data_IF_738202434692
#
_entry.id   IF_738202434692
#
_cell.length_a   1.000
_cell.length_b   1.000
_cell.length_c   1.000
_cell.angle_alpha   90.00
_cell.angle_beta   90.00
_cell.angle_gamma   90.00
#
_symmetry.space_group_name_H-M   'P 1'
#
loop_
_entity.id
_entity.type
_entity.pdbx_description
1 polymer ?
#
# COMPACT_ATOMS: atom_id res chain seq x y z
N UNK A 1 -6.77 4.18 -11.09
CA UNK A 1 -6.70 2.96 -10.78
C UNK A 1 -5.86 2.89 -9.14
N UNK A 2 -7.21 2.36 -8.24
CA UNK A 2 -6.18 2.11 -7.28
C UNK A 2 -6.69 0.88 -6.24
N UNK A 3 -5.49 0.53 -5.88
CA UNK A 3 -4.74 -1.06 -5.80
C UNK A 3 -4.71 -1.15 -4.19
N UNK A 4 -6.03 -1.68 -4.19
CA UNK A 4 -6.35 -2.32 -2.61
C UNK A 4 -6.64 -3.83 -2.17
N UNK A 5 -5.87 -4.81 -3.04
CA UNK A 5 -6.64 -6.40 -3.24
C UNK A 5 -5.35 -6.68 -2.02
N UNK A 6 -4.67 -6.52 -1.10
CA UNK A 6 -3.73 -6.63 -1.03
C UNK A 6 -3.69 -6.95 0.70
N UNK A 7 -3.50 -8.09 1.77
CA UNK A 7 -3.73 -8.67 2.79
C UNK A 7 -3.40 -7.45 3.85
N UNK A 8 -2.19 -6.91 3.76
CA UNK A 8 -1.39 -5.80 4.84
C UNK A 8 -0.98 -6.79 5.80
N UNK A 9 -0.12 -7.95 5.42
CA UNK A 9 0.39 -8.59 7.00
C UNK A 9 1.03 -7.67 7.66
N UNK A 10 1.78 -6.49 7.60
CA UNK A 10 2.54 -5.90 8.63
C UNK A 10 1.67 -4.62 9.46
N UNK A 11 0.46 -5.00 9.11
CA UNK A 11 -0.56 -4.47 10.12
C UNK A 11 -1.42 -4.94 11.26
N UNK A 12 -0.95 -5.73 11.40
CA UNK A 12 -0.98 -6.87 12.39
C UNK A 12 -0.90 -6.23 13.78
N UNK A 13 -1.54 -5.75 15.06
CA UNK A 13 -2.97 -6.64 14.84
C UNK A 13 -4.31 -6.02 14.40
N UNK A 14 -3.80 -5.05 13.70
CA UNK A 14 -5.25 -4.30 13.27
C UNK A 14 -6.49 -4.93 11.69
N UNK A 15 -5.41 -5.35 11.02
CA UNK A 15 -5.96 -5.94 9.75
C UNK A 15 -6.71 -7.75 9.83
N UNK A 16 -7.07 -7.56 10.69
CA UNK A 16 -7.97 -9.30 10.97
C UNK A 16 -9.29 -8.65 10.95
N UNK A 17 -9.68 -7.62 10.76
CA UNK A 17 -10.83 -7.07 10.73
C UNK A 17 -11.15 -5.65 9.72
N UNK A 18 -10.01 -4.94 9.37
CA UNK A 18 -10.05 -3.77 8.38
C UNK A 18 -9.14 -4.43 7.64
N UNK A 19 -9.42 -3.85 6.28
CA UNK A 19 -8.29 -4.35 4.77
C UNK A 19 -7.71 -2.10 5.04
N UNK A 20 -6.62 -2.50 4.93
CA UNK A 20 -5.65 -1.33 4.92
C UNK A 20 -6.17 0.15 4.61
N UNK A 21 -6.97 -0.02 2.88
CA UNK A 21 -7.71 1.15 2.46
C UNK A 21 -8.60 2.03 3.25
N UNK A 22 -9.35 1.40 4.29
CA UNK A 22 -10.03 1.34 5.09
C UNK A 22 -10.09 1.87 6.75
N UNK A 23 -8.02 1.66 6.69
CA UNK A 23 -7.85 2.44 8.19
C UNK A 23 -8.41 3.75 8.08
N UNK A 24 -8.60 4.42 9.35
CA UNK A 24 -9.13 5.98 9.32
C UNK A 24 -7.87 6.50 10.21
N UNK A 25 -7.29 7.69 8.98
CA UNK A 25 -5.95 8.28 9.94
C UNK A 25 -7.25 10.12 9.46
N UNK A 26 -7.11 10.53 10.89
CA UNK A 26 -7.96 11.60 11.38
C UNK A 26 -9.15 11.69 11.15
N UNK A 27 -9.71 10.15 11.30
CA UNK A 27 -11.29 9.84 10.96
C UNK A 27 -12.09 10.14 9.43
N UNK A 28 -11.08 9.65 8.61
CA UNK A 28 -11.08 9.76 7.13
C UNK A 28 -10.24 8.18 6.81
N UNK A 29 -10.81 7.41 6.22
CA UNK A 29 -10.56 6.26 5.65
C UNK A 29 -9.43 6.80 4.54
N UNK A 30 -8.22 6.12 4.50
CA UNK A 30 -7.29 6.44 3.55
C UNK A 30 -7.85 6.24 2.05
N UNK A 31 -8.75 5.23 1.70
CA UNK A 31 -9.38 5.15 0.26
C UNK A 31 -10.27 6.14 -0.02
N UNK A 32 -10.89 6.82 0.79
CA UNK A 32 -11.83 7.36 0.74
C UNK A 32 -11.37 9.15 0.32
N UNK A 33 -10.39 9.14 0.93
CA UNK A 33 -9.49 10.17 1.26
C UNK A 33 -8.76 10.55 -0.57
N UNK A 34 -8.29 9.17 -0.77
CA UNK A 34 -8.00 9.39 -1.93
C UNK A 34 -9.07 9.76 -2.82
N UNK A 35 -9.91 9.25 -2.83
CA UNK A 35 -11.24 9.15 -4.15
C UNK A 35 -11.81 10.70 -4.08
N UNK A 36 -11.62 11.63 -2.72
CA UNK A 36 -12.19 12.83 -2.47
C UNK A 36 -10.94 13.58 -3.37
N UNK A 37 -10.02 13.09 -2.94
CA UNK A 37 -8.25 13.96 -3.53
C UNK A 37 -8.41 14.07 -5.27
N UNK A 38 -9.09 12.83 -5.74
CA UNK A 38 -8.96 12.39 -7.12
C UNK A 38 -10.23 13.17 -7.65
N UNK A 39 -11.82 13.46 -7.16
CA UNK A 39 -12.59 14.29 -7.53
C UNK A 39 -12.58 16.03 -7.48
N UNK A 40 -12.02 16.20 -6.48
CA UNK A 40 -11.14 17.86 -5.98
C UNK A 40 -10.59 18.28 -7.49
N UNK A 41 -9.96 17.26 -7.75
CA UNK A 41 -8.87 17.63 -8.97
C UNK A 41 -9.24 17.24 -10.49
N UNK A 42 -11.09 16.83 -10.17
CA UNK A 42 -11.81 16.89 -11.56
C UNK A 42 -11.75 15.41 -12.30
N UNK A 43 -10.99 14.11 -11.65
CA UNK A 43 -10.98 13.06 -12.08
C UNK A 43 -12.12 12.06 -11.38
N UNK A 44 -13.03 11.47 -11.98
CA UNK A 44 -14.47 10.88 -11.54
C UNK A 44 -14.28 9.56 -12.05
N UNK A 45 -13.66 9.22 -13.07
CA UNK A 45 -13.44 7.69 -13.78
C UNK A 45 -11.95 6.72 -12.79
N UNK A 46 -12.79 6.31 -11.71
CA UNK A 46 -11.89 5.37 -11.31
C UNK A 46 -12.47 4.36 -10.57
N UNK A 47 -11.12 3.50 -11.02
CA UNK A 47 -11.36 1.82 -10.94
C UNK A 47 -10.43 1.19 -9.49
N UNK A 48 -11.26 0.58 -8.48
CA UNK A 48 -10.71 0.34 -7.34
C UNK A 48 -10.58 -1.54 -7.73
N UNK A 49 -9.02 -1.27 -7.50
CA UNK A 49 -9.00 -3.46 -7.36
C UNK A 49 -8.84 -3.86 -6.03
N UNK A 50 -9.67 -4.42 -5.79
CA UNK A 50 -10.04 -5.66 -4.22
C UNK A 50 -10.04 -6.66 -4.16
N UNK A 51 -9.19 -7.06 -3.11
CA UNK A 51 -9.52 -8.75 -2.90
C UNK A 51 -9.64 -9.22 -1.36
N UNK A 52 -8.68 -8.92 -0.81
CA UNK A 52 -8.84 -9.44 0.81
C UNK A 52 -10.23 -8.24 1.24
N UNK A 53 -11.30 -8.53 2.24
CA UNK A 53 -12.19 -8.23 2.40
C UNK A 53 -12.91 -7.24 1.30
N UNK A 54 -12.75 -7.87 0.34
CA UNK A 54 -13.41 -7.12 -0.97
C UNK A 54 -15.05 -6.30 -0.26
N UNK A 55 -15.89 -7.36 0.31
CA UNK A 55 -17.15 -7.01 0.13
C UNK A 55 -17.03 -5.25 1.06
N UNK A 56 -16.18 -5.15 2.41
CA UNK A 56 -16.28 -3.75 2.93
C UNK A 56 -15.89 -2.73 1.84
N UNK A 57 -15.32 -2.75 0.41
CA UNK A 57 -15.61 -1.76 -0.10
C UNK A 57 -16.91 -1.11 -0.92
N UNK A 58 -17.75 -2.17 -0.55
CA UNK A 58 -18.93 -2.13 -1.71
C UNK A 58 -19.69 -0.55 -2.20
N UNK A 59 -20.00 0.03 -0.45
CA UNK A 59 -19.71 0.99 -0.38
C UNK A 59 -19.77 2.34 -1.32
N UNK A 60 -18.49 2.21 -1.51
CA UNK A 60 -17.79 3.00 -2.60
C UNK A 60 -18.14 2.98 -3.86
N UNK A 61 -18.79 2.43 -4.17
CA UNK A 61 -19.72 2.46 -5.48
C UNK A 61 -21.22 2.98 -5.82
N UNK A 62 -21.80 3.29 -4.55
CA UNK A 62 -22.91 4.20 -4.67
C UNK A 62 -23.00 5.36 -4.11
N UNK A 63 -21.76 5.68 -2.97
CA UNK A 63 -21.26 6.74 -2.73
C UNK A 63 -20.45 7.52 -2.65
N UNK A 64 -19.76 7.08 -3.74
CA UNK A 64 -18.17 8.37 -4.24
C UNK A 64 -18.41 7.42 -5.99
N UNK A 65 -19.05 6.63 -6.53
CA UNK A 65 -19.47 6.87 -8.39
C UNK A 65 -18.35 5.76 -8.47
N UNK A 66 -17.13 5.04 -8.03
CA UNK A 66 -16.14 4.20 -8.06
C UNK A 66 -16.58 2.92 -9.59
N UNK A 67 -15.51 2.15 -9.66
CA UNK A 67 -15.93 0.72 -10.15
C UNK A 67 -14.82 -0.25 -9.23
N UNK A 68 -15.68 -1.28 -8.92
CA UNK A 68 -14.67 -2.20 -8.72
C UNK A 68 -14.15 -3.27 -9.51
N UNK A 69 -12.78 -3.80 -8.62
CA UNK A 69 -12.08 -4.79 -9.84
C UNK A 69 -11.83 -5.88 -8.84
N UNK A 70 -12.09 -7.16 -9.44
CA UNK A 70 -12.22 -8.08 -7.85
C UNK A 70 -10.79 -8.84 -8.51
N UNK A 71 -10.20 -8.99 -7.37
CA UNK A 71 -8.42 -10.13 -8.11
C UNK A 71 -9.00 -10.99 -7.05
N UNK A 72 -9.16 -11.74 -7.58
CA UNK A 72 -9.52 -13.54 -6.45
C UNK A 72 -8.11 -14.10 -6.46
N UNK A 73 -7.21 -13.76 -7.13
CA UNK A 73 -5.94 -14.38 -6.78
C UNK A 73 -4.51 -13.54 -6.02
N UNK A 74 -5.24 -12.31 -4.64
CA UNK A 74 -4.94 -11.80 -4.22
C UNK A 74 -3.36 -12.32 -2.92
N UNK A 75 -4.19 -13.50 -2.44
CA UNK A 75 -3.67 -14.44 -1.45
C UNK A 75 -2.10 -15.16 -2.17
N UNK A 76 -2.07 -15.57 -3.22
CA UNK A 76 -1.30 -16.32 -4.36
C UNK A 76 -0.20 -14.99 -4.98
N UNK A 77 -0.64 -13.96 -5.53
CA UNK A 77 -0.17 -13.08 -6.75
C UNK A 77 -0.19 -11.98 -5.85
N UNK A 78 0.53 -10.93 -5.76
CA UNK A 78 0.95 -9.87 -5.74
C UNK A 78 0.49 -8.72 -6.60
N UNK A 79 0.62 -7.71 -6.32
CA UNK A 79 0.09 -6.31 -6.78
C UNK A 79 0.14 -6.31 -8.13
N UNK A 80 1.65 -7.18 -9.27
CA UNK A 80 1.29 -7.12 -10.61
C UNK A 80 0.27 -7.62 -11.06
N UNK A 81 -0.21 -8.71 -10.39
CA UNK A 81 -1.94 -9.10 -11.01
C UNK A 81 -2.82 -8.02 -10.86
N UNK A 82 -3.22 -7.62 -9.62
CA UNK A 82 -4.13 -6.18 -9.26
C UNK A 82 -3.62 -4.92 -10.50
N UNK A 83 -2.91 -4.89 -10.91
CA UNK A 83 -2.73 -4.19 -11.98
C UNK A 83 -2.87 -4.87 -13.14
N UNK A 84 -2.37 -5.87 -13.65
CA UNK A 84 -2.96 -6.35 -14.72
C UNK A 84 -4.41 -6.70 -15.27
N UNK A 85 -5.19 -7.06 -13.85
CA UNK A 85 -6.91 -7.10 -14.31
C UNK A 85 -7.28 -5.38 -14.42
N UNK A 86 -6.85 -4.60 -13.86
CA UNK A 86 -6.80 -2.91 -14.70
C UNK A 86 -6.34 -2.22 -15.58
N UNK A 87 -5.56 -3.38 -16.52
CA UNK A 87 -4.68 -3.15 -17.49
C UNK A 87 -5.49 -2.14 -18.39
N UNK A 88 -6.49 -2.05 -18.76
CA UNK A 88 -7.10 -1.52 -19.74
C UNK A 88 -7.45 0.40 -19.26
N UNK A 89 -7.24 0.43 -18.02
CA UNK A 89 -7.78 1.65 -17.47
C UNK A 89 -6.49 2.10 -17.21
N UNK A 90 -5.20 2.09 -17.88
CA UNK A 90 -4.29 2.39 -17.86
C UNK A 90 -3.77 3.93 -18.58
N UNK A 91 -4.53 4.00 -19.41
CA UNK A 91 -4.26 5.46 -20.52
C UNK A 91 -4.65 6.43 -19.67
N UNK A 92 -3.43 7.67 -19.95
CA UNK A 92 -3.50 8.83 -19.02
C UNK A 92 -4.66 8.71 -17.56
N UNK A 93 -3.91 8.00 -16.76
CA UNK A 93 -4.10 7.44 -15.25
C UNK A 93 -3.17 7.66 -14.31
N UNK A 94 -3.82 7.59 -13.36
CA UNK A 94 -3.23 7.47 -12.00
C UNK A 94 -3.05 5.91 -11.58
N UNK A 95 -1.80 5.35 -10.71
CA UNK A 95 -1.87 4.38 -10.32
C UNK A 95 -1.49 4.75 -8.90
N UNK A 96 -2.33 4.35 -7.79
CA UNK A 96 -2.32 5.03 -6.66
C UNK A 96 -2.65 3.35 -5.45
N UNK A 97 -1.14 3.48 -4.46
CA UNK A 97 -1.91 2.06 -3.43
C UNK A 97 -2.60 3.01 -2.47
N UNK A 98 -3.70 1.96 -2.39
CA UNK A 98 -4.36 2.36 -0.86
C UNK A 98 -4.06 2.59 0.56
N UNK A 99 -3.08 2.39 0.56
CA UNK A 99 -2.31 3.00 2.03
C UNK A 99 -1.42 4.02 2.26
N UNK A 100 -1.56 5.37 1.01
CA UNK A 100 -0.93 6.27 1.32
C UNK A 100 -1.53 7.35 1.81
N UNK A 101 -1.08 8.34 2.83
CA UNK A 101 -1.85 9.47 3.31
C UNK A 101 -1.12 10.58 2.43
N UNK A 102 -2.02 11.46 1.76
CA UNK A 102 -1.80 12.83 1.48
C UNK A 102 -1.92 13.58 1.94
N UNK A 103 -1.41 14.90 2.94
CA UNK A 103 -1.96 15.64 3.52
C UNK A 103 -2.35 16.69 2.59
N UNK A 104 -1.73 17.39 0.96
CA UNK A 104 -2.05 17.81 0.19
C UNK A 104 -2.32 17.14 -0.76
N UNK A 105 -3.54 17.71 -1.60
CA UNK A 105 -3.63 17.24 -2.64
C UNK A 105 -2.68 16.81 -4.04
N UNK A 106 -2.05 15.72 -4.33
CA UNK A 106 -1.06 15.70 -4.62
C UNK A 106 -1.38 15.16 -6.72
N UNK A 107 -2.53 15.10 -6.65
CA UNK A 107 -3.38 15.03 -8.21
C UNK A 107 -3.68 16.42 -8.88
N UNK A 108 -3.49 15.78 -10.37
CA UNK A 108 -4.39 17.14 -11.15
C UNK A 108 -5.02 16.46 -12.05
N UNK A 109 -5.86 17.56 -13.04
CA UNK A 109 -6.86 16.89 -14.21
C UNK A 109 -5.90 16.02 -15.24
N UNK A 110 -4.65 16.94 -15.54
CA UNK A 110 -4.06 16.65 -16.39
C UNK A 110 -2.21 16.70 -16.15
N UNK A 111 -1.93 15.79 -16.60
CA UNK A 111 -0.38 15.76 -16.32
C UNK A 111 0.37 15.87 -17.45
N UNK A 112 1.77 16.66 -17.61
CA UNK A 112 2.22 16.33 -18.94
C UNK A 112 3.20 15.78 -19.31
N UNK A 113 3.78 14.94 -18.38
CA UNK A 113 4.53 13.51 -19.05
C UNK A 113 4.15 12.63 -17.96
N UNK A 114 4.58 11.32 -17.90
CA UNK A 114 4.53 10.17 -17.08
C UNK A 114 5.77 10.23 -15.50
N UNK A 115 5.63 9.91 -14.61
CA UNK A 115 6.16 10.04 -13.46
C UNK A 115 5.55 8.81 -12.62
N UNK A 116 6.49 8.57 -11.74
CA UNK A 116 7.16 7.44 -10.27
C UNK A 116 7.35 8.90 -9.25
N UNK A 117 6.13 8.20 -8.53
CA UNK A 117 6.48 9.24 -6.63
C UNK A 117 7.58 8.43 -6.18
N UNK A 118 8.44 9.01 -5.37
CA UNK A 118 9.41 8.69 -4.61
C UNK A 118 9.45 9.75 -3.40
N UNK A 119 9.89 9.35 -2.18
CA UNK A 119 10.26 10.33 -1.10
C UNK A 119 11.89 10.83 -0.88
N UNK A 120 11.76 12.25 -0.43
CA UNK A 120 13.02 12.35 -0.64
C UNK A 120 13.65 11.32 0.59
N UNK A 121 13.24 11.25 1.31
CA UNK A 121 14.28 10.13 2.41
C UNK A 121 15.01 9.14 1.65
N UNK A 122 15.58 8.60 2.26
CA UNK A 122 16.38 7.47 1.90
C UNK A 122 16.22 6.03 2.77
N UNK A 123 15.66 5.42 1.80
CA UNK A 123 15.57 3.96 2.24
C UNK A 123 16.47 2.53 2.24
N UNK A 124 16.81 1.94 2.79
CA UNK A 124 17.67 0.76 2.48
C UNK A 124 16.95 -0.28 1.31
N UNK A 125 15.84 -0.66 2.06
CA UNK A 125 14.89 -1.54 1.42
C UNK A 125 14.55 -1.11 -0.43
N UNK A 126 14.61 0.34 -0.52
CA UNK A 126 14.48 0.91 -1.91
C UNK A 126 15.45 0.23 -3.14
N UNK A 127 14.64 0.20 -3.91
CA UNK A 127 15.93 -0.60 -5.08
C UNK A 127 16.47 0.49 -6.50
N UNK A 128 16.11 1.88 -5.88
CA UNK A 128 16.24 2.96 -7.17
C UNK A 128 16.59 4.08 -6.44
N UNK A 129 17.28 5.20 -7.16
CA UNK A 129 17.89 6.47 -6.88
C UNK A 129 17.70 7.35 -7.39
N UNK A 130 17.20 8.76 -7.16
CA UNK A 130 16.97 9.85 -8.42
C UNK A 130 18.29 10.32 -8.45
N UNK A 131 18.25 10.58 -9.63
CA UNK A 131 19.48 11.47 -10.09
C UNK A 131 19.15 12.82 -10.57
N UNK A 132 20.52 13.81 -10.96
CA UNK A 132 20.38 14.72 -11.20
C UNK A 132 19.23 15.46 -12.65
N UNK A 133 18.82 14.48 -12.81
CA UNK A 133 18.03 14.55 -14.11
C UNK A 133 16.78 14.04 -14.19
N UNK A 134 16.11 13.60 -12.65
CA UNK A 134 15.21 13.14 -12.22
C UNK A 134 15.12 11.39 -12.65
N UNK A 135 15.82 11.01 -13.18
CA UNK A 135 15.84 9.81 -13.54
C UNK A 135 16.21 8.58 -12.68
N UNK A 136 15.42 7.63 -12.29
CA UNK A 136 15.22 6.58 -11.21
C UNK A 136 15.78 5.73 -11.42
N UNK A 137 16.97 5.49 -11.43
CA UNK A 137 18.30 4.53 -11.22
C UNK A 137 18.40 3.17 -10.49
N UNK A 138 18.59 2.33 -10.98
CA UNK A 138 18.66 1.17 -10.05
C UNK A 138 19.38 1.12 -9.20
N UNK A 139 19.74 0.54 -7.42
CA UNK A 139 20.75 0.61 -7.08
C UNK A 139 20.46 -0.77 -6.41
N UNK A 140 22.25 -1.07 -5.60
CA UNK A 140 22.35 -2.53 -4.82
C UNK A 140 21.57 -2.10 -3.51
N UNK A 141 20.90 -2.78 -3.00
CA UNK A 141 20.22 -3.34 -1.42
C UNK A 141 21.53 -2.53 -0.69
N UNK A 142 22.83 -2.29 -0.34
CA UNK A 142 23.90 -2.00 0.34
C UNK A 142 23.68 -0.21 0.14
N UNK A 143 23.44 0.29 -0.77
CA UNK A 143 23.84 1.60 -0.93
C UNK A 143 22.63 2.42 -0.15
N UNK A 144 21.11 2.14 0.03
CA UNK A 144 19.98 2.74 -0.12
C UNK A 144 19.95 3.57 -1.21
N UNK A 145 18.55 3.83 -1.46
CA UNK A 145 17.87 4.41 -2.49
C UNK A 145 16.39 5.50 -2.12
N UNK A 146 16.01 6.31 -2.69
CA UNK A 146 15.10 6.80 -2.48
C UNK A 146 13.48 6.04 -2.23
N UNK A 147 12.73 6.25 -0.59
CA UNK A 147 12.26 5.55 0.02
C UNK A 147 10.75 5.28 -1.60
N UNK A 148 9.88 4.42 -1.91
CA UNK A 148 9.43 4.50 -3.06
C UNK A 148 7.93 4.27 -3.01
N UNK A 149 7.02 5.50 -3.09
CA UNK A 149 5.67 5.92 -2.96
C UNK A 149 4.64 4.70 -3.50
N UNK A 150 5.17 5.02 -4.86
CA UNK A 150 4.28 4.00 -5.08
C UNK A 150 3.26 4.99 -6.30
N UNK A 151 2.79 6.19 -5.77
CA UNK A 151 2.22 6.91 -6.91
C UNK A 151 2.11 7.37 -8.15
N UNK A 152 2.30 7.08 -8.94
CA UNK A 152 2.40 6.98 -10.65
C UNK A 152 1.30 7.66 -11.50
N UNK A 153 1.67 7.99 -12.53
CA UNK A 153 0.89 8.84 -13.86
C UNK A 153 1.38 8.44 -14.99
N UNK A 154 0.45 7.67 -15.45
CA UNK A 154 0.96 6.98 -16.84
C UNK A 154 0.68 7.83 -18.35
N UNK A 155 1.06 8.56 -19.06
CA UNK A 155 0.50 8.99 -20.38
C UNK A 155 0.28 7.82 -21.12
N UNK A 156 -0.72 7.77 -22.01
CA UNK A 156 -0.95 6.77 -22.77
C UNK A 156 0.09 5.95 -23.52
N UNK A 157 1.12 6.36 -24.16
CA UNK A 157 2.38 6.03 -24.60
C UNK A 157 3.35 5.20 -23.69
N UNK A 158 2.98 5.49 -22.68
CA UNK A 158 3.67 4.94 -21.51
C UNK A 158 2.91 3.39 -21.06
N UNK A 159 1.69 3.78 -20.79
CA UNK A 159 0.85 2.70 -20.67
C UNK A 159 0.26 1.55 -21.26
N UNK A 160 0.76 1.71 -22.94
CA UNK A 160 0.44 0.73 -23.78
C UNK A 160 1.81 0.35 -23.72
N UNK A 161 2.95 0.50 -23.44
CA UNK A 161 3.85 -0.03 -22.97
C UNK A 161 3.66 -1.40 -21.95
N UNK A 162 3.66 -0.42 -20.77
CA UNK A 162 3.31 -1.11 -19.71
C UNK A 162 2.15 -2.58 -19.81
N UNK A 163 1.25 -2.29 -20.41
CA UNK A 163 0.22 -2.92 -20.85
C UNK A 163 0.27 -4.05 -21.37
N UNK A 164 1.46 -4.41 -22.62
CA UNK A 164 2.37 -4.84 -23.00
C UNK A 164 2.94 -6.37 -21.97
N UNK A 165 3.87 -5.45 -21.04
CA UNK A 165 4.37 -6.08 -20.19
C UNK A 165 3.78 -6.80 -18.94
N UNK A 166 3.17 -5.97 -18.73
CA UNK A 166 1.63 -6.96 -17.50
C UNK A 166 1.15 -7.89 -18.02
N UNK A 167 0.39 -8.16 -19.69
CA UNK A 167 0.07 -9.28 -20.17
C UNK A 167 1.26 -10.40 -19.99
N UNK A 168 2.50 -9.63 -20.49
CA UNK A 168 3.72 -11.16 -20.73
C UNK A 168 3.73 -11.49 -19.12
N UNK A 169 3.76 -10.81 -18.06
CA UNK A 169 4.77 -11.02 -17.01
C UNK A 169 4.05 -11.46 -15.89
N UNK A 170 2.30 -11.32 -16.05
CA UNK A 170 1.55 -11.97 -15.11
C UNK A 170 1.09 -13.61 -15.74
N UNK A 171 1.52 -13.84 -16.73
CA UNK A 171 1.51 -15.03 -17.84
C UNK A 171 2.60 -16.22 -17.36
N UNK A 172 3.42 -15.68 -16.68
CA UNK A 172 4.79 -15.80 -16.11
C UNK A 172 5.16 -16.21 -14.50
N UNK A 173 4.98 -17.17 -14.17
CA UNK A 173 4.86 -17.82 -12.72
C UNK A 173 6.23 -17.35 -11.42
N UNK A 174 7.25 -16.59 -12.60
CA UNK A 174 8.58 -16.38 -12.35
C UNK A 174 7.99 -14.54 -11.39
N UNK A 175 6.82 -14.05 -12.32
CA UNK A 175 6.04 -12.68 -11.38
C UNK A 175 5.27 -12.67 -10.03
N UNK A 176 4.86 -14.10 -10.17
CA UNK A 176 3.47 -14.00 -9.41
C UNK A 176 3.77 -13.33 -7.69
N UNK A 177 5.06 -13.11 -7.00
CA UNK A 177 5.52 -12.48 -6.40
C UNK A 177 6.19 -10.65 -6.55
N UNK A 178 5.77 -10.50 -7.60
CA UNK A 178 6.92 -9.28 -8.09
C UNK A 178 5.89 -7.81 -7.96
N UNK A 179 6.53 -6.84 -7.62
CA UNK A 179 5.71 -5.56 -8.04
C UNK A 179 5.16 -5.19 -8.55
N UNK A 180 4.14 -4.30 -9.55
CA UNK A 180 4.00 -3.74 -10.90
C UNK A 180 4.85 -3.04 -11.45
N UNK A 181 5.66 -2.38 -10.38
CA UNK A 181 7.11 -1.48 -10.54
C UNK A 181 7.82 -2.61 -11.45
N UNK A 182 7.99 -3.73 -11.61
CA UNK A 182 8.84 -4.64 -12.37
C UNK A 182 8.68 -4.09 -13.95
N UNK A 183 7.56 -3.66 -14.17
CA UNK A 183 7.15 -3.27 -15.68
C UNK A 183 8.03 -2.12 -16.30
N UNK A 184 8.37 -1.18 -14.98
CA UNK A 184 8.74 -0.02 -15.20
C UNK A 184 10.50 -0.44 -15.89
N UNK A 185 11.12 -1.06 -15.42
CA UNK A 185 12.77 -1.22 -15.22
C UNK A 185 12.78 -1.41 -16.62
N UNK A 186 14.00 -0.38 -17.03
CA UNK A 186 14.49 -0.95 -18.13
C UNK A 186 16.24 -0.48 -18.15
N UNK A 187 17.06 -1.53 -18.59
CA UNK A 187 18.81 -1.58 -18.76
C UNK A 187 19.00 -0.59 -17.24
N UNK A 188 18.53 -1.18 -16.43
CA UNK A 188 19.03 -0.36 -15.23
C UNK A 188 18.36 0.80 -14.81
N UNK A 189 17.49 1.60 -15.48
CA UNK A 189 16.84 2.49 -14.27
C UNK A 189 15.16 1.91 -14.69
N UNK A 190 14.08 3.11 -14.55
CA UNK A 190 12.92 3.27 -14.60
C UNK A 190 12.62 3.78 -15.81
N UNK A 191 11.57 3.11 -16.80
CA UNK A 191 11.39 4.16 -17.61
C UNK A 191 10.39 5.67 -18.00
N UNK A 192 10.53 6.08 -16.87
CA UNK A 192 9.65 6.98 -16.78
C UNK A 192 10.50 7.99 -15.34
N UNK A 193 10.25 9.23 -15.20
CA UNK A 193 11.16 9.96 -14.32
C UNK A 193 9.99 10.23 -13.08
N UNK A 194 11.22 10.21 -12.29
CA UNK A 194 10.91 10.62 -10.90
C UNK A 194 9.96 11.82 -10.54
N UNK A 195 9.16 11.82 -9.45
CA UNK A 195 8.16 13.16 -8.93
C UNK A 195 8.81 13.00 -7.79
N UNK A 196 9.13 13.96 -7.13
CA UNK A 196 10.21 13.81 -5.85
C UNK A 196 9.02 14.52 -4.38
N UNK A 197 8.74 13.88 -3.54
CA UNK A 197 7.67 14.92 -2.34
C UNK A 197 8.35 14.22 -1.07
N UNK A 198 8.04 15.55 -0.47
CA UNK A 198 8.44 15.52 1.14
C UNK A 198 7.62 14.63 1.97
N UNK A 199 8.54 13.75 2.53
CA UNK A 199 8.54 12.84 3.51
C UNK A 199 7.32 12.78 4.15
N UNK A 200 7.22 14.04 4.75
CA UNK A 200 6.18 15.00 5.60
C UNK A 200 4.59 15.19 4.80
N UNK A 201 4.63 15.00 3.60
CA UNK A 201 3.59 15.55 3.05
C UNK A 201 3.06 14.42 2.64
N UNK A 202 3.64 13.09 2.59
CA UNK A 202 3.17 11.77 1.99
C UNK A 202 3.86 10.85 2.47
N UNK A 203 2.75 9.42 3.54
CA UNK A 203 3.49 8.66 4.18
C UNK A 203 2.43 7.68 3.98
N UNK A 204 3.26 6.53 3.61
CA UNK A 204 2.47 5.17 3.57
C UNK A 204 2.85 4.51 4.95
N UNK A 205 1.21 3.83 5.04
CA UNK A 205 1.30 3.27 6.30
C UNK A 205 1.47 1.86 6.27
N UNK A 206 2.31 1.47 6.68
CA UNK A 206 2.52 -0.42 6.69
C UNK A 206 2.47 -0.53 7.44
N UNK A 207 2.65 -0.16 8.57
CA UNK A 207 2.90 -0.73 10.57
C UNK A 207 1.56 -0.28 11.36
N UNK A 208 0.63 -0.92 11.85
CA UNK A 208 0.43 -0.26 13.30
C UNK A 208 1.25 1.04 14.26
N UNK A 209 2.46 1.23 14.15
CA UNK A 209 3.58 2.17 14.60
C UNK A 209 2.87 3.42 13.73
N UNK A 210 3.19 2.99 12.47
CA UNK A 210 3.02 4.27 11.49
C UNK A 210 1.88 4.85 11.98
N UNK A 211 0.93 4.12 11.85
CA UNK A 211 -0.51 4.89 11.99
C UNK A 211 -0.37 5.58 13.28
N UNK A 212 -0.12 4.76 14.24
CA UNK A 212 0.32 5.48 15.89
C UNK A 212 0.75 7.12 15.78
N UNK A 213 2.11 6.95 14.87
CA UNK A 213 2.69 8.13 14.88
C UNK A 213 1.74 9.46 14.15
N UNK A 214 1.31 8.94 13.07
CA UNK A 214 0.31 9.57 12.04
C UNK A 214 -0.72 10.28 12.72
N UNK A 215 -1.40 9.57 13.60
CA UNK A 215 -3.28 9.71 14.07
C UNK A 215 -2.89 9.05 15.57
N UNK A 216 -2.58 9.04 16.70
CA UNK A 216 -2.71 8.65 17.99
C UNK A 216 -3.91 8.49 18.59
N UNK A 217 -4.76 9.26 18.15
CA UNK A 217 -6.31 8.93 18.03
C UNK A 217 -7.26 7.85 17.07
N UNK A 218 -6.50 6.98 16.13
CA UNK A 218 -7.20 6.68 15.59
C UNK A 218 -7.87 5.62 16.27
N UNK A 219 -9.26 5.72 15.46
CA UNK A 219 -10.02 4.14 16.27
C UNK A 219 -9.43 2.84 15.81
N UNK A 220 -8.72 2.76 15.36
CA UNK A 220 -8.15 1.63 14.60
C UNK A 220 -6.95 0.91 15.44
N UNK A 221 -6.56 1.93 16.21
CA UNK A 221 -5.39 1.62 17.63
C UNK A 221 -5.94 0.78 18.96
N UNK A 222 -7.40 0.46 18.48
CA UNK A 222 -8.19 0.06 19.58
C UNK A 222 -8.21 -1.53 18.78
N UNK A 223 -7.67 -2.79 19.16
CA UNK A 223 -7.76 -3.75 18.71
C UNK A 223 -7.73 -5.16 19.85
N UNK A 224 -8.95 -5.67 19.45
CA UNK A 224 -9.22 -6.81 20.77
C UNK A 224 -7.95 -7.44 20.93
N UNK A 225 -7.56 -7.96 20.06
CA UNK A 225 -5.88 -8.54 20.00
C UNK A 225 -4.88 -8.04 20.97
N UNK A 226 -4.87 -6.77 21.09
CA UNK A 226 -4.35 -5.60 21.95
C UNK A 226 -4.84 -6.08 23.09
N UNK A 227 -5.99 -5.72 23.87
CA UNK A 227 -6.53 -6.16 24.43
C UNK A 227 -6.35 -7.50 25.33
N UNK A 228 -6.99 -8.16 24.85
CA UNK A 228 -6.23 -9.55 25.08
C UNK A 228 -4.86 -9.25 25.74
N UNK A 229 -3.42 -9.30 24.42
CA UNK A 229 -2.39 -9.18 25.07
C UNK A 229 -2.03 -8.39 26.25
N UNK A 230 -2.35 -6.78 26.61
CA UNK A 230 -2.66 -6.39 27.48
C UNK A 230 -3.55 -6.85 28.97
N UNK A 231 -4.11 -7.54 28.64
CA UNK A 231 -5.30 -8.26 30.25
C UNK A 231 -4.24 -9.43 30.03
N UNK A 232 -3.36 -10.43 29.44
CA UNK A 232 -2.66 -11.11 30.13
C UNK A 232 -1.51 -10.79 30.51
N UNK A 233 -0.89 -9.73 29.91
CA UNK A 233 -0.24 -8.72 31.22
C UNK A 233 -0.26 -7.79 32.39
N UNK A 234 -2.03 -7.77 32.87
CA UNK A 234 -1.78 -6.82 33.68
C UNK A 234 -1.61 -5.49 33.18
N UNK A 235 -1.58 -5.32 32.12
CA UNK A 235 -1.11 -3.59 31.82
C UNK A 235 -2.07 -2.93 31.05
N UNK A 236 -2.35 -1.68 30.28
CA UNK A 236 -3.12 -1.06 29.31
C UNK A 236 -2.46 -1.05 27.98
N UNK A 237 -3.71 -1.33 27.04
CA UNK A 237 -3.11 -1.35 25.60
C UNK A 237 -1.74 -0.24 24.93
N UNK A 238 -1.88 0.81 25.69
CA UNK A 238 -1.24 2.10 25.47
C UNK A 238 0.25 1.62 25.96
N UNK A 239 0.26 0.80 27.05
CA UNK A 239 1.68 0.29 26.96
C UNK A 239 2.54 -0.70 26.38
N UNK A 240 1.66 -1.12 25.26
CA UNK A 240 1.97 -2.02 24.57
C UNK A 240 2.64 -1.05 23.15
N UNK A 241 4.24 -1.30 22.64
CA UNK A 241 4.70 -0.60 21.98
C UNK A 241 5.76 -1.90 20.97
N UNK A 242 6.34 -0.85 19.75
CA UNK A 242 7.51 -1.44 19.25
C UNK A 242 7.00 -3.13 18.23
N UNK A 243 5.41 -3.23 17.94
CA UNK A 243 5.10 -4.34 17.13
C UNK A 243 5.55 -4.65 15.90
N UNK A 244 6.39 -5.36 15.84
CA UNK A 244 6.94 -6.66 15.10
C UNK A 244 6.10 -7.54 14.32
N UNK A 245 6.06 -7.70 13.12
CA UNK A 245 5.28 -9.07 12.47
C UNK A 245 6.49 -10.15 12.51
N UNK A 246 6.79 -10.90 13.26
CA UNK A 246 7.61 -12.00 13.18
C UNK A 246 7.76 -13.19 11.86
N UNK A 247 6.35 -13.44 11.14
CA UNK A 247 6.45 -14.11 10.04
C UNK A 247 4.99 -13.98 9.12
N UNK A 248 5.50 -13.99 8.35
CA UNK A 248 4.91 -13.75 7.28
C UNK A 248 3.90 -14.90 6.34
N UNK A 249 2.77 -14.97 6.98
CA UNK A 249 1.86 -16.10 6.59
C UNK A 249 0.61 -16.16 7.26
N UNK A 250 -0.48 -16.58 6.16
CA UNK A 250 -1.81 -15.75 6.56
C UNK A 250 -2.15 -17.26 7.26
N UNK A 251 -1.78 -17.81 7.88
CA UNK A 251 -2.97 -19.21 8.74
C UNK A 251 -1.74 -18.81 10.61
N UNK A 252 -1.16 -18.58 10.58
CA UNK A 252 -0.46 -18.16 11.94
C UNK A 252 0.53 -17.15 11.76
N UNK A 253 -0.48 -15.89 12.62
CA UNK A 253 0.40 -14.36 12.55
C UNK A 253 0.90 -15.10 14.32
N UNK A 254 2.33 -14.21 14.09
CA UNK A 254 2.71 -13.74 15.35
C UNK A 254 3.81 -12.85 15.40
N UNK A 255 3.59 -11.98 16.40
CA UNK A 255 3.81 -10.39 16.58
C UNK A 255 5.44 -10.26 17.63
N UNK A 256 5.72 -10.25 17.82
CA UNK A 256 6.92 -9.25 19.06
C UNK A 256 6.62 -7.79 19.35
N UNK A 257 6.78 -7.43 20.44
CA UNK A 257 5.89 -6.23 21.18
C UNK A 257 6.83 -5.99 22.22
N UNK A 258 7.05 -4.75 22.55
CA UNK A 258 7.41 -4.78 23.92
C UNK A 258 6.54 -4.21 25.50
N UNK A 259 6.22 -4.08 26.10
CA UNK A 259 5.50 -4.06 27.82
C UNK A 259 6.74 -3.73 28.63
N UNK A 260 6.90 -2.89 29.18
CA UNK A 260 7.45 -2.71 30.77
C UNK A 260 8.90 -2.94 30.50
N UNK A 261 9.54 -2.66 29.09
CA UNK A 261 10.50 -2.88 29.34
C UNK A 261 11.27 -4.37 29.06
N UNK A 262 9.76 -4.47 28.73
CA UNK A 262 10.41 -6.54 28.37
C UNK A 262 9.67 -7.08 27.19
N UNK A 263 10.61 -7.81 26.23
CA UNK A 263 9.75 -8.61 24.87
C UNK A 263 9.11 -9.46 24.68
N UNK A 264 8.10 -9.25 24.41
CA UNK A 264 7.00 -10.39 24.11
C UNK A 264 6.72 -10.94 23.05
N UNK A 265 6.09 -12.01 22.38
CA UNK A 265 5.71 -12.54 21.63
C UNK A 265 4.11 -13.25 21.96
N UNK A 266 3.41 -12.31 20.93
CA UNK A 266 1.72 -13.12 20.74
C UNK A 266 1.84 -14.38 19.31
N UNK A 267 1.01 -14.85 19.82
CA UNK A 267 0.59 -15.98 18.29
C UNK A 267 -0.92 -16.14 18.49
N UNK A 268 -1.52 -15.32 17.34
CA UNK A 268 -2.76 -15.04 16.91
C UNK A 268 -3.39 -16.53 15.89
N UNK A 269 -3.70 -18.29 16.29
CA UNK A 269 -4.41 -18.88 15.72
C UNK A 269 -4.97 -18.74 14.69
N UNK A 270 -4.49 -19.23 13.05
CA UNK A 270 -5.54 -18.51 12.07
C UNK A 270 -6.65 -19.62 12.21
N UNK A 271 -7.77 -19.44 11.19
CA UNK A 271 -9.21 -19.78 11.02
C UNK A 271 -8.58 -21.20 10.49
N UNK A 272 -9.62 -22.39 11.43
CA UNK A 272 -9.24 -23.81 11.37
C UNK A 272 -8.17 -24.20 11.94
N UNK A 273 -7.34 -23.75 12.79
CA UNK A 273 -6.42 -24.19 13.79
C UNK A 273 -6.45 -24.59 15.43
N UNK A 274 -8.07 -24.21 15.35
CA UNK A 274 -8.41 -24.73 16.33
C UNK A 274 -8.87 -26.20 16.91
N UNK A 275 -7.73 -27.00 17.19
CA UNK A 275 -7.49 -28.10 17.49
C UNK A 275 -6.88 -28.36 18.95
#
# INVERSE_FOLDING_TARGET
VILAAGFGMRMVPINTETPKGLLEVHGEPLIERQVRQLHEAGIHEIYVVVGFMKEQYEYLIDDYGVELIVNADYASKNNLHSLYLAREHLANAYIIPCDIWCDCNPFQKHELYSWYMVSDLVDNDSSVRVNRKLELTTVSHSSGGNSMIGISYLLKKDADIIRERLIRFDADPRYYNKFWEETLYEKGKMMIPAKVAHASDIVEINTFEQLRELDSHSNHLQSEILEIAAAALHTEPDNISNITVLKKGMTNRSFLFDCNSTKHIMRIPGEGTDQ
#
